data_IF_878191406599
#
_entry.id   IF_878191406599
#
_cell.length_a   1.000
_cell.length_b   1.000
_cell.length_c   1.000
_cell.angle_alpha   90.00
_cell.angle_beta   90.00
_cell.angle_gamma   90.00
#
_symmetry.space_group_name_H-M   'P 1'
#
loop_
_entity.id
_entity.type
_entity.pdbx_description
1 polymer ?
#
# COMPACT_ATOMS: atom_id res chain seq x y z
N UNK A 1 28.69 4.71 4.03
CA UNK A 1 28.73 5.80 3.30
C UNK A 1 27.88 4.21 1.75
N UNK A 2 26.81 4.20 1.80
CA UNK A 2 25.37 5.31 1.52
C UNK A 2 24.54 4.35 1.61
N UNK A 3 23.40 4.86 2.30
CA UNK A 3 22.34 3.74 2.50
C UNK A 3 21.42 4.21 1.27
N UNK A 4 21.43 3.83 -0.03
CA UNK A 4 20.38 4.16 -0.59
C UNK A 4 19.74 2.80 -0.89
N UNK A 5 18.95 2.42 0.18
CA UNK A 5 18.02 1.06 0.26
C UNK A 5 16.57 1.67 -0.76
N UNK A 6 16.51 1.14 -2.00
CA UNK A 6 15.25 0.59 -2.44
C UNK A 6 14.14 1.18 -2.12
N UNK A 7 14.42 2.88 -2.51
CA UNK A 7 13.14 3.76 -2.63
C UNK A 7 12.65 4.02 -4.57
N UNK A 8 12.72 2.58 -4.97
CA UNK A 8 12.29 2.30 -6.32
C UNK A 8 10.85 2.52 -6.14
N UNK A 9 10.09 2.80 -6.54
CA UNK A 9 8.27 2.70 -6.94
C UNK A 9 8.17 0.97 -7.16
N UNK A 10 9.04 0.12 -7.54
CA UNK A 10 8.93 -1.28 -7.57
C UNK A 10 9.16 -2.23 -6.46
N UNK A 11 9.65 -1.55 -4.98
CA UNK A 11 10.33 -2.55 -4.43
C UNK A 11 9.44 -3.24 -3.87
N UNK A 12 9.71 -4.62 -4.08
CA UNK A 12 9.29 -5.86 -3.41
C UNK A 12 8.61 -5.50 -2.07
N UNK A 13 9.48 -4.29 -1.17
CA UNK A 13 9.04 -4.22 0.24
C UNK A 13 7.87 -3.17 0.64
N UNK A 14 7.43 -2.39 -0.33
CA UNK A 14 6.25 -1.87 -0.65
C UNK A 14 5.25 -3.11 -0.51
N UNK A 15 4.72 -4.14 -1.41
CA UNK A 15 4.12 -5.13 -1.51
C UNK A 15 3.87 -5.35 -0.94
N UNK A 16 4.91 -5.82 0.09
CA UNK A 16 4.85 -6.63 2.00
C UNK A 16 4.00 -5.96 2.61
N UNK A 17 4.43 -4.61 2.69
CA UNK A 17 3.71 -3.79 3.42
C UNK A 17 2.11 -3.36 3.40
N UNK A 18 2.25 -3.33 2.24
CA UNK A 18 0.57 -3.25 1.42
C UNK A 18 -0.01 -4.45 1.97
N UNK A 19 0.50 -5.95 1.27
CA UNK A 19 -0.49 -7.04 1.88
C UNK A 19 -0.72 -6.99 3.58
N UNK A 20 0.42 -6.51 4.54
CA UNK A 20 0.12 -6.52 5.77
C UNK A 20 -0.82 -5.38 6.46
N UNK A 21 -1.01 -4.22 5.88
CA UNK A 21 -1.91 -2.99 5.92
C UNK A 21 -3.39 -3.54 5.51
N UNK A 22 -3.29 -4.23 4.49
CA UNK A 22 -4.50 -4.83 3.74
C UNK A 22 -5.54 -5.64 4.94
N UNK A 23 -4.48 -6.60 5.75
CA UNK A 23 -4.83 -7.82 6.81
C UNK A 23 -5.07 -7.12 7.73
N UNK A 24 -5.13 -5.80 7.97
CA UNK A 24 -5.15 -5.11 9.26
C UNK A 24 -6.32 -4.19 9.45
N UNK A 25 -6.43 -3.42 7.63
CA UNK A 25 -7.99 -2.73 7.61
C UNK A 25 -8.91 -3.02 6.98
N UNK A 26 -8.51 -3.75 6.19
CA UNK A 26 -9.68 -4.12 5.38
C UNK A 26 -10.70 -5.34 6.10
N UNK A 27 -11.89 -5.16 5.47
CA UNK A 27 -12.87 -5.90 5.73
C UNK A 27 -12.42 -7.50 5.43
N UNK A 28 -12.50 -7.61 4.08
CA UNK A 28 -11.59 -8.54 3.18
C UNK A 28 -10.50 -8.51 2.55
N UNK A 29 -8.98 -9.23 2.85
CA UNK A 29 -8.40 -8.80 2.43
C UNK A 29 -8.35 -9.13 0.17
N UNK A 30 -9.26 -10.11 -0.03
CA UNK A 30 -9.31 -10.18 -0.96
C UNK A 30 -10.16 -9.45 -1.90
N UNK A 31 -11.12 -9.00 -1.32
CA UNK A 31 -11.67 -7.73 -1.75
C UNK A 31 -11.35 -6.19 -1.30
N UNK A 32 -10.57 -5.49 -1.47
CA UNK A 32 -10.11 -4.67 -0.45
C UNK A 32 -10.41 -3.13 -1.25
N UNK A 33 -11.10 -2.66 -0.21
CA UNK A 33 -11.91 -1.50 -0.74
C UNK A 33 -10.99 -0.45 -0.12
N UNK A 34 -10.24 -0.16 0.64
CA UNK A 34 -9.44 1.32 1.79
C UNK A 34 -7.76 1.10 0.55
N UNK A 35 -7.32 0.21 0.43
CA UNK A 35 -6.43 0.23 -0.63
C UNK A 35 -6.43 -0.39 -2.08
N UNK A 36 -6.82 0.43 -2.91
CA UNK A 36 -6.83 -0.27 -4.04
C UNK A 36 -5.40 -0.22 -5.36
N UNK A 37 -5.27 -1.45 -5.85
CA UNK A 37 -4.18 -1.59 -7.05
C UNK A 37 -4.02 -0.34 -8.15
N UNK A 38 -3.17 0.15 -8.50
CA UNK A 38 -3.32 0.96 -9.67
C UNK A 38 -2.35 0.11 -10.75
N UNK A 39 -2.54 -0.60 -11.57
CA UNK A 39 -1.73 -1.00 -12.56
C UNK A 39 -0.57 0.18 -13.63
N UNK A 40 0.59 -0.28 -12.89
CA UNK A 40 1.54 0.57 -13.60
C UNK A 40 1.77 1.94 -13.39
N UNK A 41 1.06 2.44 -11.81
CA UNK A 41 1.25 3.49 -11.06
C UNK A 41 1.46 3.06 -9.62
N UNK A 42 0.99 1.81 -8.54
CA UNK A 42 1.23 1.61 -7.61
C UNK A 42 -0.07 1.53 -6.56
N UNK A 43 -0.41 1.89 -5.50
CA UNK A 43 -1.36 1.61 -4.47
C UNK A 43 -1.89 3.19 -4.35
N UNK A 44 -3.23 3.31 -4.13
CA UNK A 44 -3.98 4.21 -4.11
C UNK A 44 -4.94 3.96 -2.88
N UNK A 45 -4.99 5.27 -1.26
CA UNK A 45 -5.66 4.94 -0.41
C UNK A 45 -6.99 5.68 -0.90
N UNK A 46 -8.37 4.71 -0.79
CA UNK A 46 -9.57 5.13 -1.06
C UNK A 46 -10.26 5.16 -0.56
N UNK A 47 -10.32 5.60 1.18
CA UNK A 47 -11.00 5.88 2.52
C UNK A 47 -11.34 7.33 2.29
N UNK A 48 -12.26 8.14 3.29
CA UNK A 48 -12.54 9.38 3.73
C UNK A 48 -11.63 9.50 4.55
N UNK A 49 -11.10 10.64 4.49
CA UNK A 49 -9.91 11.40 5.80
C UNK A 49 -10.41 12.51 6.29
N UNK A 50 -10.35 11.85 7.70
CA UNK A 50 -11.02 13.53 8.53
C UNK A 50 -10.14 13.16 9.47
N UNK A 51 -9.59 14.75 9.59
CA UNK A 51 -8.30 15.88 10.81
C UNK A 51 -9.41 16.24 11.84
N UNK A 52 -9.29 15.43 13.28
CA UNK A 52 -10.10 16.24 13.95
C UNK A 52 -8.31 17.06 14.69
#
# INVERSE_FOLDING_TARGET
LMGARDLLPTDRSIDVRISRLRKKIEADPHEPAVIKTVYGAGYLFAADVRWE
#
